data_IF_405677472913
#
_entry.id   IF_405677472913
#
_cell.length_a   1.000
_cell.length_b   1.000
_cell.length_c   1.000
_cell.angle_alpha   90.00
_cell.angle_beta   90.00
_cell.angle_gamma   90.00
#
_symmetry.space_group_name_H-M   'P 1'
#
loop_
_entity.id
_entity.type
_entity.pdbx_description
1 polymer ?
#
# COMPACT_ATOMS: atom_id res chain seq x y z
N UNK A 1 14.83 -9.24 5.67
CA UNK A 1 13.38 -8.78 5.36
C UNK A 1 13.30 -7.88 4.53
N UNK A 2 12.75 -8.30 3.13
CA UNK A 2 12.43 -7.51 1.86
C UNK A 2 11.53 -6.48 1.87
N UNK A 3 11.86 -5.09 2.36
CA UNK A 3 10.83 -4.12 1.85
C UNK A 3 10.21 -3.80 0.15
N UNK A 4 9.30 -4.82 0.28
CA UNK A 4 8.59 -4.62 -1.11
C UNK A 4 7.95 -3.33 -1.21
N UNK A 5 8.25 -2.78 -2.18
CA UNK A 5 7.73 -1.13 -2.26
C UNK A 5 6.11 -1.59 -3.47
N UNK A 6 5.06 -1.59 -3.28
CA UNK A 6 3.72 -1.66 -4.05
C UNK A 6 3.60 -0.20 -4.40
N UNK A 7 3.30 -0.30 -5.92
CA UNK A 7 2.22 1.00 -6.58
C UNK A 7 0.98 0.55 -6.91
N UNK A 8 -0.31 0.76 -6.26
CA UNK A 8 -1.47 0.58 -6.38
C UNK A 8 -2.14 1.85 -6.84
N UNK A 9 -2.95 1.26 -7.66
CA UNK A 9 -3.97 2.66 -8.16
C UNK A 9 -5.47 2.38 -7.85
N UNK A 10 -5.96 3.33 -7.15
CA UNK A 10 -7.27 3.27 -6.16
C UNK A 10 -7.41 2.46 -5.21
N UNK A 11 -5.87 2.82 -3.84
CA UNK A 11 -6.27 2.64 -2.88
C UNK A 11 -7.12 2.54 -1.80
N UNK A 12 -7.81 4.04 -2.26
CA UNK A 12 -8.66 4.46 -1.55
C UNK A 12 -9.98 3.70 -0.88
N UNK A 13 -10.39 3.18 -2.10
CA UNK A 13 -12.06 2.65 -2.53
C UNK A 13 -11.83 1.12 -3.20
N UNK A 14 -12.70 0.02 -3.01
CA UNK A 14 -12.74 -1.41 -3.55
C UNK A 14 -11.70 -2.24 -3.53
N UNK A 15 -11.23 -2.69 -4.60
CA UNK A 15 -10.45 -3.97 -4.80
C UNK A 15 -8.84 -3.58 -4.41
N UNK A 16 -8.15 -2.34 -4.83
CA UNK A 16 -7.10 -1.80 -4.07
C UNK A 16 -7.24 -1.29 -3.19
N UNK A 17 -8.46 -0.67 -1.93
CA UNK A 17 -7.81 -1.14 -0.63
C UNK A 17 -7.61 -2.43 -0.01
N UNK A 18 -8.35 -3.57 -0.76
CA UNK A 18 -7.58 -4.56 0.40
C UNK A 18 -6.20 -5.09 -0.33
N UNK A 19 -5.59 -4.89 -1.42
CA UNK A 19 -4.66 -5.25 -1.68
C UNK A 19 -3.20 -4.77 -0.48
N UNK A 20 -3.65 -3.10 -0.39
CA UNK A 20 -2.83 -1.88 0.15
C UNK A 20 -2.90 -2.44 1.71
N UNK A 21 -4.21 -2.99 2.52
CA UNK A 21 -4.05 -2.89 3.69
C UNK A 21 -3.41 -4.58 3.74
N UNK A 22 -3.04 -5.71 3.11
CA UNK A 22 -2.41 -6.70 2.98
C UNK A 22 -1.24 -6.62 2.94
N UNK A 23 -0.82 -5.70 2.31
CA UNK A 23 0.74 -5.20 1.77
C UNK A 23 1.32 -4.73 2.69
N UNK A 24 0.84 -3.62 3.58
CA UNK A 24 0.86 -3.22 4.94
C UNK A 24 1.07 -4.05 6.30
N UNK A 25 -0.06 -5.05 5.90
CA UNK A 25 -0.11 -6.12 7.21
C UNK A 25 1.29 -6.82 7.12
N UNK A 26 2.01 -6.95 6.01
CA UNK A 26 3.31 -8.12 5.64
C UNK A 26 4.42 -7.04 5.76
N UNK A 27 4.00 -5.74 6.84
CA UNK A 27 5.04 -5.00 6.36
C UNK A 27 5.85 -4.39 5.35
N UNK A 28 5.07 -4.27 3.98
CA UNK A 28 5.41 -4.17 2.36
C UNK A 28 5.00 -2.52 2.68
N UNK A 29 5.83 -1.81 1.95
CA UNK A 29 4.88 -0.54 1.87
C UNK A 29 4.42 -0.08 0.43
N UNK A 30 3.26 0.56 0.43
CA UNK A 30 2.34 1.04 -0.59
C UNK A 30 2.67 2.87 -0.88
N UNK A 31 2.78 2.44 -1.97
CA UNK A 31 2.45 4.26 -2.59
C UNK A 31 0.77 3.96 -3.52
N UNK A 32 0.68 4.93 -3.66
CA UNK A 32 -0.41 5.33 -4.38
C UNK A 32 -0.22 6.85 -4.92
N UNK A 33 -1.27 7.04 -6.27
CA UNK A 33 -1.26 8.19 -7.08
C UNK A 33 -2.13 8.79 -6.47
N UNK A 34 -1.31 10.23 -6.19
CA UNK A 34 -2.20 11.57 -5.08
C UNK A 34 -0.67 11.95 -4.08
N UNK A 35 0.41 10.89 -4.26
CA UNK A 35 1.00 11.50 -3.36
C UNK A 35 1.14 11.09 -1.85
N UNK A 36 -0.11 10.26 -1.54
CA UNK A 36 -0.15 9.17 -0.61
C UNK A 36 0.85 8.84 -0.12
N UNK A 37 2.15 8.29 0.29
CA UNK A 37 3.08 7.92 0.75
C UNK A 37 2.42 7.73 2.47
N UNK A 38 2.24 7.24 2.97
CA UNK A 38 2.00 6.88 5.16
C UNK A 38 1.59 5.66 4.91
N UNK A 39 2.45 4.52 5.61
CA UNK A 39 2.91 4.16 6.97
C UNK A 39 3.66 2.86 6.74
N UNK A 40 5.05 3.52 7.63
CA UNK A 40 5.72 2.15 8.26
C UNK A 40 4.93 1.97 9.58
N UNK A 41 4.21 1.14 9.84
CA UNK A 41 3.86 0.94 11.17
C UNK A 41 4.97 0.98 12.05
#
# INVERSE_FOLDING_TARGET
MTDKVWFITGSSKGFGRVWAEAALARGDRVASRGGDTVATS
#
